data_IF_399619880462
#
_entry.id   IF_399619880462
#
_cell.length_a   1.000
_cell.length_b   1.000
_cell.length_c   1.000
_cell.angle_alpha   90.00
_cell.angle_beta   90.00
_cell.angle_gamma   90.00
#
_symmetry.space_group_name_H-M   'P 1'
#
loop_
_entity.id
_entity.type
_entity.pdbx_description
1 polymer ?
#
# COMPACT_ATOMS: atom_id res chain seq x y z
N UNK A 1 16.99 26.72 2.10
CA UNK A 1 16.07 26.32 3.41
C UNK A 1 15.35 24.76 3.31
N UNK A 2 16.18 24.06 3.32
CA UNK A 2 14.80 22.52 3.43
C UNK A 2 14.25 22.65 4.19
N UNK A 3 13.07 22.51 4.27
CA UNK A 3 11.75 22.56 5.10
C UNK A 3 11.99 21.26 5.18
N UNK A 4 11.94 21.71 6.93
CA UNK A 4 11.78 20.02 8.01
C UNK A 4 10.33 19.04 7.71
N UNK A 5 11.32 18.02 7.01
CA UNK A 5 9.89 17.21 6.57
C UNK A 5 9.18 16.67 7.92
N UNK A 6 7.94 16.77 8.37
CA UNK A 6 7.70 16.67 9.78
C UNK A 6 6.73 15.07 9.73
N UNK A 7 7.38 14.06 10.98
CA UNK A 7 6.89 13.02 10.67
C UNK A 7 5.16 12.97 11.75
N UNK A 8 4.30 12.63 11.36
CA UNK A 8 3.38 12.41 12.28
C UNK A 8 2.81 11.23 13.19
N UNK A 9 3.55 11.27 14.50
CA UNK A 9 3.99 10.47 15.55
C UNK A 9 2.20 10.02 15.91
N UNK A 10 2.63 8.86 16.57
CA UNK A 10 3.27 7.71 16.33
C UNK A 10 3.62 6.89 14.85
N UNK A 11 4.45 6.33 14.95
CA UNK A 11 4.84 5.70 13.33
C UNK A 11 4.22 4.46 13.44
N UNK A 12 4.18 3.60 12.16
CA UNK A 12 3.84 2.27 12.39
C UNK A 12 2.84 1.74 13.13
N UNK A 13 2.17 2.27 13.73
CA UNK A 13 0.90 2.23 14.44
C UNK A 13 -0.71 2.32 13.90
N UNK A 14 -1.62 1.62 14.07
CA UNK A 14 -3.54 1.99 13.99
C UNK A 14 -3.81 3.01 14.72
N UNK A 15 -4.20 4.05 13.97
CA UNK A 15 -4.53 5.36 14.23
C UNK A 15 -5.52 5.79 14.00
N UNK A 16 -6.93 5.25 14.69
CA UNK A 16 -8.15 5.01 14.68
C UNK A 16 -8.52 6.65 13.96
N UNK A 17 -9.45 6.41 12.41
CA UNK A 17 -9.72 7.95 11.61
C UNK A 17 -11.00 8.11 11.95
N UNK A 18 -12.24 6.72 11.44
CA UNK A 18 -13.40 7.19 11.92
C UNK A 18 -13.53 5.58 12.40
N UNK A 19 -14.71 4.80 11.98
CA UNK A 19 -15.31 3.39 12.55
C UNK A 19 -15.20 2.71 11.24
N UNK A 20 -14.38 1.35 11.40
CA UNK A 20 -13.51 0.55 10.84
C UNK A 20 -12.58 1.29 10.01
N UNK A 21 -12.21 2.28 9.49
CA UNK A 21 -11.39 3.18 9.32
C UNK A 21 -9.81 3.64 9.86
N UNK A 22 -8.38 3.08 9.51
CA UNK A 22 -7.48 3.87 10.35
C UNK A 22 -6.37 4.31 9.22
N UNK A 23 -5.66 5.25 9.83
CA UNK A 23 -4.61 5.79 9.03
C UNK A 23 -3.00 5.07 9.75
N UNK A 24 -2.34 4.77 9.21
CA UNK A 24 -0.86 4.42 9.76
C UNK A 24 0.41 5.70 8.75
N UNK A 25 0.72 6.33 9.67
CA UNK A 25 2.04 6.96 9.56
C UNK A 25 3.25 6.06 9.44
N UNK A 26 3.90 6.33 8.28
CA UNK A 26 5.22 5.77 8.07
C UNK A 26 6.59 6.58 8.12
N UNK A 27 7.98 6.05 7.82
CA UNK A 27 9.13 6.78 7.22
C UNK A 27 9.21 7.33 6.30
N UNK A 28 9.92 8.52 6.48
CA UNK A 28 10.70 9.31 5.00
C UNK A 28 11.08 8.04 4.25
N UNK A 29 11.17 7.94 2.75
CA UNK A 29 11.15 7.54 2.24
C UNK A 29 11.94 9.07 0.81
N UNK A 30 12.69 8.35 -0.16
CA UNK A 30 13.33 9.43 -0.61
C UNK A 30 12.75 8.67 -2.10
N UNK A 31 11.89 9.56 -3.21
CA UNK A 31 11.77 8.98 -4.73
C UNK A 31 12.77 9.95 -5.40
N UNK A 32 13.70 9.02 -6.11
CA UNK A 32 14.34 9.03 -7.02
C UNK A 32 13.92 9.79 -8.62
N UNK A 33 14.58 11.49 -8.66
CA UNK A 33 13.41 11.64 -10.12
C UNK A 33 14.75 11.86 -11.44
N UNK A 34 14.34 11.98 -12.31
CA UNK A 34 15.32 12.11 -13.11
C UNK A 34 16.70 13.38 -12.84
N UNK A 35 17.72 12.84 -13.72
CA UNK A 35 19.28 13.59 -13.31
C UNK A 35 19.71 13.35 -11.60
N UNK A 36 19.24 12.02 -11.10
CA UNK A 36 20.14 11.79 -10.17
C UNK A 36 19.19 12.25 -8.81
N UNK A 37 18.13 13.60 -8.87
CA UNK A 37 17.64 14.43 -7.79
C UNK A 37 16.72 13.14 -6.75
N UNK A 38 17.02 13.70 -5.12
CA UNK A 38 16.40 12.59 -4.25
C UNK A 38 15.73 13.79 -3.92
N UNK A 39 14.23 13.17 -3.76
CA UNK A 39 13.06 14.42 -3.05
C UNK A 39 12.41 13.44 -1.94
N UNK A 40 12.92 13.63 -0.19
CA UNK A 40 12.34 13.05 0.49
C UNK A 40 10.70 13.09 0.79
N UNK A 41 10.19 12.22 1.38
CA UNK A 41 8.52 13.04 1.79
C UNK A 41 8.03 11.70 2.66
N UNK A 42 7.03 12.12 3.52
CA UNK A 42 6.74 10.91 4.08
C UNK A 42 5.99 9.83 3.92
N UNK A 43 5.48 8.80 4.30
CA UNK A 43 4.63 7.47 3.47
C UNK A 43 3.56 8.00 4.65
N UNK A 44 2.16 7.79 4.02
CA UNK A 44 1.06 6.94 4.92
C UNK A 44 0.04 5.88 4.19
N UNK A 45 -0.30 5.12 4.98
CA UNK A 45 -1.42 4.33 4.71
C UNK A 45 -2.57 4.31 5.15
N UNK A 46 -3.66 4.04 4.34
CA UNK A 46 -5.14 3.61 5.41
C UNK A 46 -5.64 2.26 5.34
N UNK A 47 -6.17 1.90 6.32
CA UNK A 47 -7.00 0.82 6.47
C UNK A 47 -8.19 0.45 6.84
N UNK A 48 -8.78 -0.21 5.83
CA UNK A 48 -10.57 -0.41 5.98
C UNK A 48 -10.76 -1.61 5.97
N UNK A 49 -11.58 -1.69 7.26
CA UNK A 49 -12.10 -3.29 7.41
C UNK A 49 -13.89 -2.94 6.54
N UNK A 50 -14.11 -4.21 5.82
CA UNK A 50 -14.91 -4.35 5.00
C UNK A 50 -15.84 -5.28 5.86
N UNK A 51 -17.09 -5.05 5.15
CA UNK A 51 -18.49 -5.60 5.78
C UNK A 51 -18.29 -7.07 6.19
N UNK A 52 -17.41 -7.91 5.27
CA UNK A 52 -17.01 -9.11 5.24
C UNK A 52 -16.24 -9.43 6.60
N UNK A 53 -15.49 -8.44 7.19
CA UNK A 53 -14.56 -8.16 8.15
C UNK A 53 -13.20 -8.40 8.01
N UNK A 54 -12.94 -8.82 6.85
CA UNK A 54 -11.70 -8.24 5.71
C UNK A 54 -11.14 -7.28 5.07
N UNK A 55 -10.15 -6.96 5.33
CA UNK A 55 -8.83 -5.74 5.39
C UNK A 55 -8.67 -5.01 3.64
N UNK A 56 -8.89 -4.33 3.60
CA UNK A 56 -8.67 -3.48 2.15
C UNK A 56 -7.26 -2.20 2.88
N UNK A 57 -6.30 -1.99 2.51
CA UNK A 57 -5.42 -1.81 2.24
C UNK A 57 -4.77 -0.60 1.51
N UNK A 58 -4.77 0.12 1.65
CA UNK A 58 -4.27 1.52 0.91
C UNK A 58 -3.13 2.05 0.77
N UNK A 59 -2.41 2.47 -0.43
CA UNK A 59 -0.86 3.27 -0.03
C UNK A 59 -0.06 2.56 0.64
N UNK A 60 0.44 1.51 1.15
CA UNK A 60 1.11 0.61 1.50
C UNK A 60 2.51 1.23 1.93
N UNK A 61 2.98 1.52 3.52
CA UNK A 61 3.81 1.72 3.81
C UNK A 61 5.20 0.37 3.66
N UNK A 62 6.00 1.00 4.09
CA UNK A 62 7.41 -0.23 4.94
C UNK A 62 6.66 -1.73 5.47
N UNK A 63 6.30 -3.07 5.33
CA UNK A 63 6.47 -3.44 6.46
C UNK A 63 6.75 -3.39 8.05
N UNK A 64 5.80 -3.27 9.18
CA UNK A 64 7.04 -3.07 10.45
C UNK A 64 6.33 -4.51 11.33
N UNK A 65 7.40 -5.43 11.99
CA UNK A 65 6.55 -6.23 12.97
C UNK A 65 5.56 -6.16 13.75
N UNK A 66 5.75 -4.89 14.21
CA UNK A 66 4.36 -4.31 15.01
C UNK A 66 2.97 -3.57 14.37
N UNK A 67 2.97 -3.27 13.85
CA UNK A 67 2.41 -2.77 12.72
C UNK A 67 1.55 -4.22 12.04
N UNK A 68 2.41 -5.09 11.72
CA UNK A 68 1.35 -6.37 10.78
C UNK A 68 0.94 -7.14 11.81
N UNK A 69 1.49 -7.80 13.42
CA UNK A 69 1.06 -7.57 14.33
C UNK A 69 -0.47 -6.91 14.70
N UNK A 70 -0.79 -5.82 14.56
CA UNK A 70 -1.71 -5.19 14.84
C UNK A 70 -2.83 -5.71 13.91
N UNK A 71 -2.36 -5.02 12.24
CA UNK A 71 -3.14 -5.30 11.27
C UNK A 71 -3.75 -6.83 11.51
N UNK A 72 -3.15 -8.00 11.83
CA UNK A 72 -3.42 -9.62 11.92
C UNK A 72 -4.57 -9.22 13.22
N UNK A 73 -4.68 -8.44 14.15
CA UNK A 73 -5.89 -8.78 14.97
C UNK A 73 -7.29 -8.20 14.72
N UNK A 74 -6.45 -7.15 13.57
CA UNK A 74 -7.90 -6.40 13.17
C UNK A 74 -8.74 -7.17 12.06
N UNK A 75 -7.89 -7.76 11.24
CA UNK A 75 -8.97 -9.38 10.33
C UNK A 75 -7.83 -9.56 9.33
N UNK A 76 -8.46 -10.74 8.33
CA UNK A 76 -7.61 -10.98 7.30
C UNK A 76 -7.15 -9.67 6.36
N UNK A 77 -6.42 -9.50 5.82
CA UNK A 77 -5.63 -8.61 4.89
C UNK A 77 -6.39 -9.43 3.11
N UNK A 78 -7.47 -9.27 3.03
CA UNK A 78 -7.96 -9.42 1.07
C UNK A 78 -7.65 -8.65 -0.01
N UNK A 79 -7.18 -7.30 0.00
CA UNK A 79 -6.44 -6.13 -0.65
C UNK A 79 -5.57 -5.65 -0.51
N UNK A 80 -4.54 -5.31 -1.35
CA UNK A 80 -3.40 -4.56 -1.53
C UNK A 80 -3.75 -3.54 -2.24
N UNK A 81 -3.54 -2.24 -2.22
CA UNK A 81 -3.65 -0.95 -3.58
C UNK A 81 -2.74 -0.64 -3.49
N UNK A 82 -1.79 -0.72 -5.03
CA UNK A 82 -1.31 1.10 -5.02
C UNK A 82 -1.93 1.66 -5.77
N UNK A 83 -1.76 3.29 -5.31
CA UNK A 83 -3.08 3.71 -6.43
C UNK A 83 -1.75 4.83 -7.32
N UNK A 84 -0.49 4.47 -7.26
CA UNK A 84 0.17 5.00 -8.48
C UNK A 84 1.29 4.56 -8.67
N UNK A 85 2.28 5.18 -9.63
CA UNK A 85 3.34 4.05 -10.35
C UNK A 85 4.54 4.12 -8.98
N UNK A 86 4.25 5.34 -8.56
CA UNK A 86 5.79 5.87 -7.73
C UNK A 86 5.89 5.25 -6.27
N UNK A 87 4.48 4.33 -5.99
CA UNK A 87 4.54 3.30 -5.03
C UNK A 87 4.24 1.92 -4.93
N UNK A 88 5.29 1.24 -6.05
CA UNK A 88 5.76 -0.05 -6.07
C UNK A 88 6.44 -0.80 -5.02
N UNK A 89 6.94 0.60 -4.37
CA UNK A 89 7.98 0.12 -2.91
C UNK A 89 7.80 -1.13 -2.30
N UNK A 90 6.30 -1.25 -2.03
CA UNK A 90 5.86 -2.49 -1.18
C UNK A 90 5.00 -3.23 -1.22
N UNK A 91 4.49 -3.16 -2.20
CA UNK A 91 3.23 -4.27 -2.53
C UNK A 91 3.91 -5.31 -2.78
N UNK A 92 5.44 -5.31 -3.61
CA UNK A 92 5.46 -7.04 -3.26
C UNK A 92 5.93 -7.47 -2.11
N UNK A 93 6.11 -6.93 -1.06
CA UNK A 93 7.11 -7.20 0.28
C UNK A 93 5.62 -7.60 1.42
N UNK A 94 4.43 -6.53 1.38
CA UNK A 94 3.12 -6.82 1.83
C UNK A 94 2.64 -8.23 0.81
N UNK A 95 2.86 -7.71 -0.14
CA UNK A 95 2.45 -9.75 -0.50
C UNK A 95 3.12 -10.92 -0.61
N UNK A 96 4.45 -10.83 -0.24
CA UNK A 96 5.16 -11.75 0.69
C UNK A 96 4.81 -12.31 1.88
N UNK A 97 4.22 -10.95 2.85
CA UNK A 97 3.73 -11.34 4.24
C UNK A 97 2.07 -11.66 3.78
N UNK A 98 1.12 -11.45 3.04
CA UNK A 98 -0.13 -11.71 2.56
C UNK A 98 -0.29 -12.69 1.21
N UNK A 99 0.22 -13.16 0.81
CA UNK A 99 0.08 -13.96 0.11
C UNK A 99 -1.45 -14.63 -0.98
N UNK A 100 -2.37 -14.88 0.05
CA UNK A 100 -3.66 -14.92 0.22
C UNK A 100 -4.09 -13.09 -0.83
N UNK A 101 -3.97 -12.18 -0.53
CA UNK A 101 -4.46 -11.05 -0.84
C UNK A 101 -4.21 -10.97 -2.08
N UNK A 102 -5.32 -10.08 -2.85
CA UNK A 102 -5.35 -9.37 -4.17
C UNK A 102 -4.72 -8.29 -4.14
N UNK A 103 -3.69 -7.93 -5.24
CA UNK A 103 -2.97 -6.71 -5.07
C UNK A 103 -3.54 -6.41 -6.58
N UNK A 104 -4.10 -5.15 -6.41
CA UNK A 104 -4.68 -4.05 -7.16
C UNK A 104 -3.33 -3.23 -7.05
N UNK A 105 -3.12 -2.96 -8.90
CA UNK A 105 -1.86 -2.00 -9.28
C UNK A 105 -2.48 -1.06 -10.54
N UNK A 106 -2.17 0.15 -10.57
CA UNK A 106 -2.34 0.51 -11.81
C UNK A 106 -1.61 0.30 -12.98
N UNK A 107 -2.20 -0.59 -13.98
CA UNK A 107 -1.73 -1.26 -14.99
C UNK A 107 -1.22 0.12 -16.15
N UNK A 108 0.08 0.52 -16.29
CA UNK A 108 0.31 1.51 -17.30
C UNK A 108 1.50 0.77 -18.76
N UNK A 109 0.89 -0.45 -19.00
CA UNK A 109 1.61 -0.80 -20.20
C UNK A 109 0.08 -1.97 -21.20
N UNK A 110 -0.36 -0.84 -21.63
CA UNK A 110 -1.27 -1.14 -23.06
C UNK A 110 -0.35 -0.43 -24.12
N UNK A 111 0.72 -0.85 -24.29
CA UNK A 111 1.28 -0.56 -25.93
C UNK A 111 2.25 -2.02 -25.68
N UNK A 112 1.40 -3.26 -26.38
CA UNK A 112 2.37 -4.01 -27.06
C UNK A 112 3.39 -4.86 -26.59
N UNK A 113 3.42 -6.08 -26.06
CA UNK A 113 3.38 -7.54 -26.81
C UNK A 113 2.45 -8.57 -26.59
N UNK A 114 1.74 -8.82 -27.71
CA UNK A 114 1.19 -10.02 -27.14
C UNK A 114 1.73 -10.92 -27.47
N UNK A 115 2.28 -11.79 -26.67
CA UNK A 115 2.13 -13.45 -26.42
C UNK A 115 2.08 -13.85 -25.26
N UNK A 116 0.83 -14.71 -25.10
CA UNK A 116 0.55 -15.58 -24.27
C UNK A 116 -0.05 -15.19 -22.85
N UNK A 117 -1.35 -15.09 -23.11
CA UNK A 117 -2.08 -15.09 -21.54
C UNK A 117 -3.68 -15.81 -21.73
N UNK A 118 -3.69 -16.61 -20.99
CA UNK A 118 -4.79 -17.27 -21.54
C UNK A 118 -5.64 -17.19 -20.51
N UNK A 119 -6.68 -16.19 -20.48
CA UNK A 119 -8.08 -15.90 -19.84
C UNK A 119 -8.04 -15.44 -18.02
N UNK A 120 -8.29 -14.21 -18.61
CA UNK A 120 -9.11 -13.58 -17.41
C UNK A 120 -10.98 -13.67 -17.71
N UNK A 121 -11.52 -13.99 -17.20
CA UNK A 121 -13.02 -13.88 -17.48
C UNK A 121 -13.20 -12.92 -16.30
N UNK A 122 -13.52 -11.46 -16.47
CA UNK A 122 -14.48 -10.36 -15.95
C UNK A 122 -16.40 -11.37 -15.66
N UNK A 123 -16.90 -11.25 -14.69
CA UNK A 123 -17.60 -10.92 -14.42
C UNK A 123 -18.31 -9.96 -14.12
N UNK A 124 -18.81 -8.77 -14.85
CA UNK A 124 -19.71 -7.79 -14.64
C UNK A 124 -20.94 -8.30 -14.58
N UNK A 125 -21.61 -8.07 -13.38
CA UNK A 125 -22.99 -7.53 -13.36
C UNK A 125 -23.19 -6.02 -13.43
#
# INVERSE_FOLDING_TARGET
MTDKIYLYHPLNTLKPFAKDIWIVDGDIIHMSFPLGIKVPFSTRMTIVRLQDGSLWCHSLIAPHPDLLQEINTLGKVSHLISPNKIHYAYIADWKKKYPQAIAWQVSVFRKEHVHNISKLTLMQR
#
